data_IF_235766952253
#
_entry.id   IF_235766952253
#
_cell.length_a   1.000
_cell.length_b   1.000
_cell.length_c   1.000
_cell.angle_alpha   90.00
_cell.angle_beta   90.00
_cell.angle_gamma   90.00
#
_symmetry.space_group_name_H-M   'P 1'
#
loop_
_entity.id
_entity.type
_entity.pdbx_description
1 polymer ?
#
# COMPACT_ATOMS: atom_id res chain seq x y z
N UNK A 1 -34.63 -28.19 -2.20
CA UNK A 1 -33.88 -27.56 -3.09
C UNK A 1 -33.68 -25.76 -2.62
N UNK A 2 -34.75 -25.37 -2.40
CA UNK A 2 -34.81 -23.81 -2.13
C UNK A 2 -33.88 -23.35 -0.67
N UNK A 3 -34.20 -24.00 0.36
CA UNK A 3 -33.22 -23.73 1.60
C UNK A 3 -31.81 -24.00 1.55
N UNK A 4 -31.51 -24.59 0.71
CA UNK A 4 -30.28 -24.46 0.31
C UNK A 4 -29.57 -23.47 -0.48
N UNK A 5 -30.52 -22.61 -1.91
CA UNK A 5 -30.10 -22.06 -2.66
C UNK A 5 -30.23 -20.22 -1.58
N UNK A 6 -31.24 -20.08 -0.87
CA UNK A 6 -31.08 -18.87 0.18
C UNK A 6 -30.02 -19.18 1.27
N UNK A 7 -29.57 -20.21 1.69
CA UNK A 7 -28.41 -20.27 2.53
C UNK A 7 -27.21 -20.15 1.29
N UNK A 8 -27.04 -20.41 0.47
CA UNK A 8 -25.80 -20.35 -0.44
C UNK A 8 -25.53 -18.80 -1.02
N UNK A 9 -26.85 -18.28 -0.93
CA UNK A 9 -27.01 -16.59 -1.56
C UNK A 9 -26.59 -15.55 -0.36
N UNK A 10 -27.20 -15.70 1.26
CA UNK A 10 -26.79 -15.77 2.17
C UNK A 10 -24.99 -15.74 2.30
N UNK A 11 -24.40 -16.72 2.70
CA UNK A 11 -23.03 -16.64 2.54
C UNK A 11 -22.01 -15.67 1.41
N UNK A 12 -22.63 -15.42 0.07
CA UNK A 12 -22.16 -15.05 -0.91
C UNK A 12 -22.12 -13.11 -0.44
N UNK A 13 -23.51 -13.09 -0.14
CA UNK A 13 -23.09 -11.27 0.62
C UNK A 13 -22.84 -11.18 1.65
N UNK A 14 -22.23 -11.99 2.41
CA UNK A 14 -21.45 -11.63 3.68
C UNK A 14 -19.84 -10.99 3.57
N UNK A 15 -19.41 -11.70 2.13
CA UNK A 15 -18.00 -11.44 1.90
C UNK A 15 -17.66 -9.73 1.48
N UNK A 16 -18.29 -8.95 1.93
CA UNK A 16 -17.67 -7.79 2.04
C UNK A 16 -16.32 -7.51 2.66
N UNK A 17 -15.52 -6.76 2.13
CA UNK A 17 -14.06 -6.63 2.88
C UNK A 17 -14.27 -5.66 4.23
N UNK A 18 -13.37 -5.61 4.75
CA UNK A 18 -12.61 -4.45 5.88
C UNK A 18 -12.90 -3.54 5.13
N UNK A 19 -12.91 -2.59 5.84
CA UNK A 19 -13.25 -0.86 5.42
C UNK A 19 -12.56 -0.03 6.57
N UNK A 20 -12.12 1.12 6.21
CA UNK A 20 -11.54 1.72 6.72
C UNK A 20 -12.73 2.66 7.93
N UNK A 21 -11.94 2.54 9.55
CA UNK A 21 -12.68 3.25 10.74
C UNK A 21 -12.56 4.56 11.28
N UNK A 22 -11.26 4.94 10.56
CA UNK A 22 -10.81 5.81 11.06
C UNK A 22 -10.99 6.98 9.40
N UNK A 23 -11.42 8.16 10.25
CA UNK A 23 -10.88 9.25 8.84
C UNK A 23 -9.39 9.90 8.56
N UNK A 24 -9.29 9.91 7.52
CA UNK A 24 -7.97 10.61 7.05
C UNK A 24 -7.42 12.00 7.62
N UNK A 25 -8.59 12.50 8.38
CA UNK A 25 -8.01 13.60 9.41
C UNK A 25 -7.43 13.07 10.93
N UNK A 26 -7.85 11.70 11.26
CA UNK A 26 -7.68 11.49 12.66
C UNK A 26 -6.07 10.37 12.40
N UNK A 27 -5.70 10.24 10.52
CA UNK A 27 -4.51 9.38 10.63
C UNK A 27 -3.66 10.14 10.25
N UNK A 28 -3.94 11.52 10.66
CA UNK A 28 -2.74 12.62 9.77
C UNK A 28 -2.50 13.43 11.21
N UNK A 29 -0.94 13.90 11.07
CA UNK A 29 -0.69 14.48 11.88
C UNK A 29 0.31 14.82 13.25
N UNK A 30 1.19 15.00 13.89
CA UNK A 30 1.84 14.75 14.76
C UNK A 30 1.76 13.21 15.91
N UNK A 31 0.61 13.27 16.35
CA UNK A 31 -0.37 12.11 17.14
C UNK A 31 -0.80 11.55 16.23
N UNK A 32 -1.17 10.75 15.29
CA UNK A 32 -2.12 10.21 14.97
C UNK A 32 -3.21 9.16 15.66
N UNK A 33 -4.52 8.97 15.13
CA UNK A 33 -5.18 7.45 16.20
C UNK A 33 -4.49 6.47 15.35
N UNK A 34 -3.54 5.42 16.38
CA UNK A 34 -3.31 4.38 15.88
C UNK A 34 -4.35 3.17 15.84
N UNK A 35 -5.03 2.50 14.82
CA UNK A 35 -6.29 1.68 15.53
C UNK A 35 -5.47 0.11 15.33
N UNK A 36 -5.88 -0.57 16.37
CA UNK A 36 -5.04 -2.16 17.19
C UNK A 36 -4.72 -2.91 15.49
N UNK A 37 -4.00 -3.97 15.69
CA UNK A 37 -3.59 -4.88 14.53
C UNK A 37 -5.22 -5.59 14.24
N UNK A 38 -5.73 -5.64 12.95
CA UNK A 38 -6.86 -6.62 12.58
C UNK A 38 -6.29 -8.27 12.24
N UNK A 39 -6.66 -8.95 12.37
CA UNK A 39 -6.27 -10.30 12.24
C UNK A 39 -7.90 -10.83 11.55
N UNK A 40 -7.21 -11.57 10.72
CA UNK A 40 -8.90 -11.73 9.46
C UNK A 40 -8.21 -13.43 9.31
N UNK A 41 -8.96 -14.36 8.78
CA UNK A 41 -8.48 -15.71 7.74
C UNK A 41 -8.56 -15.21 6.75
N UNK A 42 -8.85 -13.89 5.60
CA UNK A 42 -8.44 -13.97 4.60
C UNK A 42 -8.02 -12.39 4.52
N UNK A 43 -7.01 -11.80 4.56
CA UNK A 43 -6.13 -10.50 4.31
C UNK A 43 -6.49 -9.99 3.68
N UNK A 44 -7.07 -8.32 3.93
CA UNK A 44 -7.44 -7.75 2.30
C UNK A 44 -6.09 -6.92 2.09
N UNK A 45 -5.48 -7.35 0.87
CA UNK A 45 -4.42 -7.14 -0.04
C UNK A 45 -4.57 -5.78 -0.75
N UNK A 46 -4.49 -4.45 -0.57
CA UNK A 46 -4.02 -3.80 -1.40
C UNK A 46 -2.77 -2.64 -2.58
N UNK A 47 -2.11 -3.88 -3.15
CA UNK A 47 -1.12 -3.59 -3.49
C UNK A 47 -1.23 -2.69 -4.78
N UNK A 48 -0.01 -1.06 -4.75
CA UNK A 48 0.03 -0.37 -5.77
C UNK A 48 1.24 -1.43 -6.20
N UNK A 49 0.47 -1.29 -7.99
CA UNK A 49 1.34 -2.16 -9.38
C UNK A 49 2.55 -0.90 -9.48
N UNK A 50 4.30 -1.39 -8.84
CA UNK A 50 5.27 -0.37 -8.57
C UNK A 50 5.70 -0.17 -10.42
N UNK A 51 5.49 1.29 -10.42
CA UNK A 51 5.74 1.88 -11.58
C UNK A 51 7.26 2.35 -11.99
N UNK A 52 7.98 2.08 -12.42
CA UNK A 52 9.52 2.47 -12.84
C UNK A 52 9.84 3.29 -13.33
N UNK A 53 10.85 4.09 -13.48
CA UNK A 53 11.09 5.25 -14.57
C UNK A 53 11.46 4.84 -16.09
N UNK A 54 10.57 5.47 -16.94
CA UNK A 54 11.14 5.15 -18.19
C UNK A 54 12.64 5.39 -18.12
N UNK A 55 13.62 4.68 -19.71
CA UNK A 55 14.70 4.63 -19.43
C UNK A 55 15.33 6.18 -19.91
N UNK A 56 16.46 6.47 -19.14
CA UNK A 56 16.68 7.97 -18.96
C UNK A 56 16.70 8.77 -18.20
N UNK A 57 14.98 8.69 -17.86
CA UNK A 57 14.40 9.76 -17.44
C UNK A 57 14.57 10.39 -15.92
N UNK A 58 14.34 11.34 -15.36
CA UNK A 58 15.38 11.93 -14.33
C UNK A 58 14.03 12.87 -13.84
N UNK A 59 14.04 12.95 -12.52
CA UNK A 59 13.01 13.90 -11.79
C UNK A 59 13.71 15.30 -12.35
N UNK A 60 12.81 15.99 -11.75
CA UNK A 60 12.98 17.93 -11.97
C UNK A 60 13.86 18.06 -10.62
N UNK A 61 15.21 18.54 -10.93
CA UNK A 61 15.62 19.28 -9.72
C UNK A 61 15.19 20.56 -8.91
N UNK A 62 15.36 20.33 -7.43
CA UNK A 62 15.23 21.33 -7.14
C UNK A 62 16.11 22.87 -7.48
N UNK A 63 15.82 24.59 -7.69
CA UNK A 63 16.44 25.12 -7.72
C UNK A 63 17.94 25.32 -7.10
N UNK A 64 19.01 25.06 -8.07
CA UNK A 64 20.42 25.36 -7.63
C UNK A 64 20.88 23.78 -7.02
N UNK A 65 20.33 22.94 -7.43
CA UNK A 65 20.66 21.39 -6.97
C UNK A 65 20.29 20.70 -8.77
N UNK A 66 21.27 19.38 -8.82
CA UNK A 66 21.34 18.33 -9.82
C UNK A 66 20.55 17.33 -9.38
N UNK A 67 19.62 16.52 -10.41
CA UNK A 67 19.40 15.33 -9.97
C UNK A 67 20.68 13.82 -10.95
N UNK A 68 21.34 12.95 -10.44
CA UNK A 68 22.36 12.46 -11.42
C UNK A 68 21.32 10.87 -10.41
N UNK A 69 21.59 9.40 -11.38
CA UNK A 69 21.72 7.97 -10.86
C UNK A 69 22.93 7.79 -10.76
N UNK A 70 22.68 7.44 -9.00
CA UNK A 70 24.24 7.01 -8.74
C UNK A 70 24.27 5.21 -8.86
N UNK A 71 23.11 4.36 -9.17
CA UNK A 71 23.24 2.96 -9.17
C UNK A 71 21.14 2.63 -9.99
N UNK A 72 21.42 1.61 -10.73
CA UNK A 72 19.98 1.58 -11.10
C UNK A 72 19.76 0.00 -11.22
N UNK A 73 18.44 -0.59 -11.56
CA UNK A 73 18.19 -1.69 -11.58
C UNK A 73 18.39 -2.62 -10.22
N UNK A 74 18.11 -1.76 -9.04
CA UNK A 74 17.90 -2.26 -7.78
C UNK A 74 16.53 -2.62 -7.73
N UNK A 75 16.51 -3.59 -6.91
CA UNK A 75 15.00 -4.20 -6.76
C UNK A 75 15.06 -4.09 -4.99
N UNK A 76 14.02 -3.71 -4.53
CA UNK A 76 13.31 -3.26 -3.43
C UNK A 76 14.73 -2.89 -2.50
N UNK A 77 15.43 -1.89 -3.16
CA UNK A 77 16.90 -1.36 -1.89
C UNK A 77 16.45 -0.56 -0.90
N UNK A 78 15.98 -1.64 0.83
CA UNK A 78 15.92 -0.50 1.69
C UNK A 78 16.85 0.19 2.25
N UNK A 79 18.25 -0.15 2.54
CA UNK A 79 19.19 0.06 2.82
C UNK A 79 20.48 0.60 2.15
N UNK A 80 21.27 1.65 2.57
CA UNK A 80 22.34 2.06 1.95
C UNK A 80 23.64 2.06 3.04
N UNK A 81 24.58 1.09 2.82
CA UNK A 81 25.55 0.87 3.55
C UNK A 81 26.74 1.74 3.16
N UNK A 82 27.46 2.90 3.67
CA UNK A 82 28.31 3.64 3.66
C UNK A 82 29.60 3.16 3.97
N UNK A 83 30.20 2.65 2.99
CA UNK A 83 31.95 1.92 3.63
C UNK A 83 33.01 3.22 3.39
N UNK A 84 33.88 2.80 4.87
CA UNK A 84 34.85 3.68 4.85
C UNK A 84 36.00 3.49 4.20
#
# INVERSE_FOLDING_TARGET
MHRWAALALAVCLSACGDVAKLSVAESTGPRPGLPAPVKSLLPTVHIAPAIGWPSGATPQAAAGTRVAAFADGLDHPRWLHVLP
#
